data_IF_157488081328
#
_entry.id   IF_157488081328
#
_cell.length_a   1.000
_cell.length_b   1.000
_cell.length_c   1.000
_cell.angle_alpha   90.00
_cell.angle_beta   90.00
_cell.angle_gamma   90.00
#
_symmetry.space_group_name_H-M   'P 1'
#
loop_
_entity.id
_entity.type
_entity.pdbx_description
1 polymer ?
#
# COMPACT_ATOMS: atom_id res chain seq x y z
N UNK A 1 -37.00 24.88 -13.54
CA UNK A 1 -36.16 24.90 -12.63
C UNK A 1 -35.54 23.82 -12.30
N UNK A 2 -35.03 22.79 -12.70
CA UNK A 2 -34.70 21.88 -12.27
C UNK A 2 -33.85 21.51 -11.08
N UNK A 3 -33.83 20.92 -9.87
CA UNK A 3 -32.40 21.02 -8.95
C UNK A 3 -31.71 19.77 -8.99
N UNK A 4 -30.47 20.20 -9.36
CA UNK A 4 -29.27 19.19 -8.96
C UNK A 4 -29.20 18.69 -7.84
N UNK A 5 -29.84 17.65 -7.24
CA UNK A 5 -29.13 17.04 -5.83
C UNK A 5 -27.80 16.87 -6.67
N UNK A 6 -26.69 17.71 -5.91
CA UNK A 6 -25.45 17.26 -5.54
C UNK A 6 -25.32 16.51 -4.65
N UNK A 7 -25.09 14.82 -4.66
CA UNK A 7 -24.94 14.40 -3.41
C UNK A 7 -23.79 14.14 -2.96
N UNK A 8 -23.54 14.86 -1.86
CA UNK A 8 -21.63 15.20 -1.13
C UNK A 8 -21.76 13.99 0.06
N UNK A 9 -21.07 13.06 -0.93
CA UNK A 9 -20.56 12.33 -0.38
C UNK A 9 -18.77 12.31 0.32
N UNK A 10 -19.32 13.43 1.06
CA UNK A 10 -17.88 14.23 1.82
C UNK A 10 -17.55 12.94 2.69
N UNK A 11 -16.33 12.53 1.82
CA UNK A 11 -15.47 11.68 2.60
C UNK A 11 -15.81 11.71 4.27
N UNK A 12 -16.01 11.48 4.95
CA UNK A 12 -16.28 11.45 6.74
C UNK A 12 -14.84 11.22 6.55
N UNK A 13 -14.14 11.83 6.86
CA UNK A 13 -12.46 12.06 7.88
C UNK A 13 -13.11 11.87 9.43
N UNK A 14 -13.12 10.56 9.41
CA UNK A 14 -13.32 10.32 10.89
C UNK A 14 -12.14 10.33 11.86
N UNK A 15 -12.16 11.38 12.74
CA UNK A 15 -10.39 11.49 12.76
C UNK A 15 -10.03 10.44 13.61
N UNK A 16 -8.98 9.92 14.15
CA UNK A 16 -8.34 8.53 14.12
C UNK A 16 -8.51 8.65 16.00
N UNK A 17 -9.53 7.32 16.26
CA UNK A 17 -9.78 7.23 17.61
C UNK A 17 -8.46 6.85 18.56
N UNK A 18 -8.40 8.12 19.61
CA UNK A 18 -7.69 7.43 20.63
C UNK A 18 -7.69 6.35 21.61
N UNK A 19 -9.36 6.15 21.27
CA UNK A 19 -9.28 4.53 22.05
C UNK A 19 -9.06 3.88 21.23
N UNK A 20 -9.01 3.12 20.41
CA UNK A 20 -8.29 2.62 19.65
C UNK A 20 -6.68 1.98 20.19
N UNK A 21 -5.97 3.13 19.58
CA UNK A 21 -4.75 3.07 20.09
C UNK A 21 -4.62 1.85 21.90
N UNK A 22 -5.30 2.53 22.86
CA UNK A 22 -5.50 1.95 23.69
C UNK A 22 -5.79 0.41 23.78
N UNK A 23 -6.84 0.20 22.98
CA UNK A 23 -7.35 -1.24 22.95
C UNK A 23 -6.24 -2.01 22.64
N UNK A 24 -5.53 -1.81 21.03
CA UNK A 24 -4.71 -2.20 20.95
C UNK A 24 -3.54 -2.46 21.64
N UNK A 25 -2.99 -1.80 22.43
CA UNK A 25 -2.11 -1.57 23.54
C UNK A 25 -2.40 -2.71 24.28
N UNK A 26 -3.92 -2.69 25.04
CA UNK A 26 -4.08 -3.67 26.22
C UNK A 26 -3.79 -4.87 25.06
N UNK A 27 -4.43 -5.15 23.81
CA UNK A 27 -4.64 -6.73 23.17
C UNK A 27 -2.80 -7.07 23.08
N UNK A 28 -2.15 -6.20 22.42
CA UNK A 28 -0.32 -6.38 22.44
C UNK A 28 0.25 -7.11 24.16
N UNK A 29 -0.44 -6.53 24.82
CA UNK A 29 -0.08 -6.36 26.46
C UNK A 29 -0.67 -7.97 26.81
N UNK A 30 -1.35 -8.40 26.11
CA UNK A 30 -1.75 -9.53 26.76
C UNK A 30 -1.77 -10.51 25.92
N UNK A 31 -0.94 -10.42 24.57
CA UNK A 31 -0.94 -11.31 23.39
C UNK A 31 -2.49 -11.60 22.78
N UNK A 32 -2.92 -10.72 22.57
CA UNK A 32 -4.38 -11.38 22.52
C UNK A 32 -4.40 -11.23 20.52
N UNK A 33 -4.12 -12.46 19.91
CA UNK A 33 -4.13 -12.38 18.50
C UNK A 33 -5.54 -12.29 17.41
N UNK A 34 -6.24 -12.84 18.41
CA UNK A 34 -7.83 -12.59 18.43
C UNK A 34 -8.39 -11.20 18.20
N UNK A 35 -8.30 -10.06 19.20
CA UNK A 35 -8.46 -9.22 19.64
C UNK A 35 -7.82 -7.87 18.71
N UNK A 36 -6.76 -8.19 18.20
CA UNK A 36 -6.13 -7.41 17.27
C UNK A 36 -6.82 -7.86 15.94
N UNK A 37 -6.54 -8.85 15.30
CA UNK A 37 -7.54 -8.72 14.00
C UNK A 37 -9.17 -8.28 13.99
N UNK A 38 -9.89 -8.32 15.62
CA UNK A 38 -11.42 -7.93 15.22
C UNK A 38 -11.20 -6.38 15.24
N UNK A 39 -10.15 -5.91 16.54
CA UNK A 39 -9.82 -4.21 15.38
C UNK A 39 -9.33 -3.37 14.58
N UNK A 40 -8.34 -4.36 13.56
CA UNK A 40 -8.26 -4.32 11.98
C UNK A 40 -9.09 -4.88 10.67
N UNK A 41 -9.60 -5.50 11.58
CA UNK A 41 -10.56 -6.39 10.03
C UNK A 41 -10.91 -5.28 9.03
N UNK A 42 -11.62 -4.21 9.19
CA UNK A 42 -12.11 -2.89 8.85
C UNK A 42 -11.64 -1.50 8.69
N UNK A 43 -10.35 -1.48 9.09
CA UNK A 43 -9.63 -0.67 8.80
C UNK A 43 -8.97 -0.44 7.55
N UNK A 44 -8.90 1.22 7.08
CA UNK A 44 -8.17 1.41 6.00
C UNK A 44 -6.46 0.50 6.03
N UNK A 45 -5.64 0.74 4.83
CA UNK A 45 -4.20 0.07 4.74
C UNK A 45 -3.52 1.81 6.02
N UNK A 46 -4.01 2.95 5.54
CA UNK A 46 -3.57 3.97 6.08
C UNK A 46 -4.14 4.14 7.74
N UNK A 47 -5.17 3.97 7.87
CA UNK A 47 -5.42 3.74 9.73
C UNK A 47 -4.49 2.67 9.90
N UNK A 48 -4.44 1.55 9.78
CA UNK A 48 -3.14 0.35 10.36
C UNK A 48 -2.01 0.87 9.90
N UNK A 49 -1.50 1.72 9.38
CA UNK A 49 -0.24 2.40 9.22
C UNK A 49 0.18 3.38 9.96
N UNK A 50 -1.35 4.31 10.52
CA UNK A 50 -1.18 5.11 11.54
C UNK A 50 -0.92 4.15 13.26
N UNK A 51 -1.62 2.96 13.25
CA UNK A 51 -1.34 2.04 14.23
C UNK A 51 -0.05 2.10 14.74
N UNK A 52 0.80 1.37 13.48
CA UNK A 52 1.90 0.62 13.35
C UNK A 52 3.21 2.02 13.99
N UNK A 53 2.69 3.06 13.06
CA UNK A 53 2.96 4.44 13.64
C UNK A 53 3.58 5.24 14.88
N UNK A 54 2.25 4.69 15.44
CA UNK A 54 1.85 4.89 16.87
C UNK A 54 2.28 4.26 17.97
N UNK A 55 2.39 3.08 17.88
CA UNK A 55 2.81 1.69 18.84
C UNK A 55 3.70 1.95 19.21
N UNK A 56 4.68 1.52 20.30
CA UNK A 56 6.04 1.10 20.97
C UNK A 56 6.90 0.54 19.81
N UNK A 57 7.89 1.12 19.70
CA UNK A 57 8.79 -0.14 18.56
C UNK A 57 8.58 -1.17 18.62
N UNK A 58 8.84 -1.54 20.17
CA UNK A 58 9.18 -2.91 20.60
C UNK A 58 7.95 -3.94 20.39
N UNK A 59 6.94 -3.68 20.46
CA UNK A 59 5.30 -4.01 19.94
C UNK A 59 5.20 -4.09 18.41
N UNK A 60 5.99 -3.85 17.45
CA UNK A 60 5.48 -3.52 15.71
C UNK A 60 5.86 -4.94 16.04
N UNK A 61 6.85 -5.64 16.01
CA UNK A 61 7.07 -7.20 15.59
C UNK A 61 5.76 -8.05 15.98
N UNK A 62 5.47 -8.17 17.23
CA UNK A 62 4.41 -8.42 17.69
C UNK A 62 2.79 -8.48 17.04
N UNK A 63 2.74 -6.84 16.93
CA UNK A 63 1.60 -6.33 15.98
C UNK A 63 1.67 -7.18 14.59
N UNK A 64 2.61 -7.06 13.82
CA UNK A 64 2.96 -7.61 12.26
C UNK A 64 2.53 -9.18 12.28
N UNK A 65 3.53 -9.77 13.46
CA UNK A 65 2.92 -11.40 13.37
C UNK A 65 1.72 -11.41 13.76
N UNK A 66 0.59 -10.42 14.63
CA UNK A 66 -0.48 -11.03 14.49
C UNK A 66 -1.56 -10.84 13.13
N UNK A 67 -1.35 -9.91 12.38
CA UNK A 67 -1.65 -9.21 11.18
C UNK A 67 -1.25 -9.93 9.95
N UNK A 68 -0.13 -10.92 10.20
CA UNK A 68 0.98 -11.06 9.05
C UNK A 68 -0.12 -11.74 7.75
N UNK A 69 -1.26 -12.65 8.00
CA UNK A 69 -2.25 -13.84 7.29
C UNK A 69 -3.21 -12.46 6.49
N UNK A 70 -3.52 -11.21 6.90
CA UNK A 70 -4.19 -10.65 6.54
C UNK A 70 -3.56 -8.75 6.12
N UNK A 71 -2.25 -9.29 6.11
CA UNK A 71 -1.55 -7.64 5.93
C UNK A 71 -1.63 -7.17 4.42
N UNK A 72 -1.95 -6.21 4.25
CA UNK A 72 -2.52 -5.47 2.90
C UNK A 72 -1.47 -4.82 2.66
N UNK A 73 -0.99 -5.05 1.48
CA UNK A 73 0.59 -4.55 0.79
C UNK A 73 0.48 -2.87 0.78
N UNK A 74 -0.39 -1.96 0.76
CA UNK A 74 -0.37 -0.89 0.62
C UNK A 74 -0.43 -0.13 2.18
N UNK A 75 -0.41 -0.89 3.08
CA UNK A 75 0.45 -0.27 4.29
C UNK A 75 1.52 0.02 4.60
N UNK A 76 2.71 -0.74 3.40
CA UNK A 76 3.92 -0.24 3.41
C UNK A 76 3.98 1.39 2.86
N UNK A 77 3.05 1.71 1.57
CA UNK A 77 2.79 2.80 1.02
C UNK A 77 3.26 3.93 2.62
N UNK A 78 2.18 3.98 3.32
CA UNK A 78 1.32 4.85 4.13
C UNK A 78 2.70 4.92 5.60
N UNK A 79 3.42 3.89 5.53
CA UNK A 79 4.31 3.72 6.95
C UNK A 79 5.38 4.84 6.76
N UNK A 80 6.23 5.58 8.19
CA UNK A 80 6.86 6.25 8.11
C UNK A 80 8.04 5.34 7.76
N UNK A 81 8.97 5.90 6.83
CA UNK A 81 10.46 5.44 6.28
C UNK A 81 11.43 4.73 7.39
N UNK A 82 11.96 5.35 8.49
CA UNK A 82 11.93 4.28 9.72
C UNK A 82 11.21 2.85 10.25
N UNK A 83 10.07 2.96 9.82
CA UNK A 83 9.42 1.88 10.67
C UNK A 83 9.43 1.06 9.30
N UNK A 84 8.86 1.81 8.43
CA UNK A 84 8.82 0.82 6.99
C UNK A 84 9.49 -0.03 6.95
N UNK A 85 11.35 0.30 6.71
CA UNK A 85 12.60 -0.19 7.08
C UNK A 85 12.13 -1.25 7.75
N UNK A 86 12.20 -1.27 8.89
CA UNK A 86 11.97 -1.85 10.17
C UNK A 86 10.89 -3.40 9.70
N UNK A 87 9.57 -3.08 9.00
CA UNK A 87 8.49 -4.18 9.16
C UNK A 87 9.15 -4.76 7.54
N UNK A 88 9.55 -4.40 6.43
CA UNK A 88 10.12 -4.68 5.37
C UNK A 88 11.19 -5.71 5.80
N UNK A 89 12.16 -5.38 6.94
CA UNK A 89 12.93 -6.87 7.55
C UNK A 89 12.22 -7.78 7.99
N UNK A 90 11.27 -6.78 8.97
CA UNK A 90 10.17 -8.52 9.84
C UNK A 90 9.82 -9.18 8.54
N UNK A 91 8.95 -8.89 7.31
CA UNK A 91 8.50 -9.62 6.44
C UNK A 91 9.41 -9.99 5.61
N UNK A 92 9.81 -9.61 5.92
CA UNK A 92 11.33 -10.53 4.50
C UNK A 92 11.55 -10.02 2.88
N UNK A 93 12.29 -10.09 2.12
CA UNK A 93 12.32 -9.63 0.66
C UNK A 93 11.65 -10.25 0.11
N UNK A 94 11.51 -11.75 0.16
CA UNK A 94 10.43 -12.41 -0.29
C UNK A 94 8.75 -12.17 -0.17
N UNK A 95 8.53 -11.63 1.07
CA UNK A 95 7.18 -11.05 1.15
C UNK A 95 6.95 -9.74 0.30
N UNK A 96 7.76 -9.34 0.72
CA UNK A 96 8.22 -7.72 -0.17
C UNK A 96 7.52 -7.58 -1.23
N UNK A 97 8.88 -8.51 -2.14
CA UNK A 97 8.84 -8.86 -3.41
C UNK A 97 7.14 -9.00 -4.50
N UNK A 98 6.70 -9.92 -3.60
CA UNK A 98 5.23 -10.43 -3.95
C UNK A 98 4.35 -9.35 -3.69
N UNK A 99 4.51 -8.50 -2.50
CA UNK A 99 3.66 -7.21 -2.46
C UNK A 99 3.83 -6.44 -3.30
N UNK A 100 4.72 -5.42 -3.76
CA UNK A 100 5.17 -4.60 -4.24
C UNK A 100 4.30 -4.80 -5.78
N UNK A 101 4.13 -6.39 -6.25
CA UNK A 101 3.15 -6.71 -7.28
C UNK A 101 1.92 -6.68 -7.33
N UNK A 102 1.90 -6.18 -6.16
CA UNK A 102 -0.01 -5.77 -5.81
C UNK A 102 -0.03 -4.13 -5.41
N UNK A 103 0.56 -3.62 -5.67
CA UNK A 103 1.00 -2.19 -5.60
C UNK A 103 0.92 -1.11 -6.81
N UNK A 104 0.34 -0.18 -7.04
CA UNK A 104 0.54 0.52 -7.99
C UNK A 104 2.13 0.84 -7.99
N UNK A 105 2.38 1.30 -9.26
CA UNK A 105 3.79 1.39 -9.33
C UNK A 105 4.41 2.58 -8.59
N UNK A 106 3.83 3.47 -8.57
CA UNK A 106 4.58 4.78 -7.59
C UNK A 106 4.19 4.50 -6.23
N UNK A 107 3.01 3.74 -5.86
CA UNK A 107 3.44 3.12 -4.36
C UNK A 107 4.54 2.29 -4.19
N UNK A 108 5.10 1.09 -5.17
CA UNK A 108 5.60 -0.05 -5.33
C UNK A 108 7.00 1.02 -4.63
N UNK A 109 6.93 2.23 -5.91
CA UNK A 109 8.83 2.84 -5.69
C UNK A 109 8.43 3.63 -4.59
N UNK A 110 7.78 4.20 -4.14
CA UNK A 110 7.75 4.52 -2.99
C UNK A 110 8.49 3.76 -1.15
N UNK A 111 7.60 2.79 -2.05
CA UNK A 111 7.75 1.59 -0.93
C UNK A 111 9.88 0.91 -0.78
N UNK A 112 10.43 0.97 -1.65
CA UNK A 112 11.50 0.30 -1.79
C UNK A 112 12.77 2.04 -2.10
N UNK A 113 12.36 3.02 -2.42
CA UNK A 113 13.11 4.12 -3.07
C UNK A 113 14.27 4.99 -2.05
N UNK A 114 14.16 4.34 -0.75
CA UNK A 114 14.46 4.56 0.35
C UNK A 114 15.50 3.31 1.03
N UNK A 115 15.13 2.07 0.67
CA UNK A 115 16.02 1.52 1.13
C UNK A 115 17.32 0.99 0.47
N UNK A 116 18.01 0.94 1.66
CA UNK A 116 19.27 0.32 1.04
C UNK A 116 20.07 -0.55 -0.26
N UNK A 117 20.64 -0.28 -0.95
CA UNK A 117 21.14 -0.74 -2.69
C UNK A 117 20.98 -2.46 -2.43
N UNK A 118 22.01 -2.58 -1.49
CA UNK A 118 21.71 -4.25 -1.40
C UNK A 118 20.32 -4.82 -0.88
N UNK A 119 19.47 -4.26 -0.42
CA UNK A 119 17.99 -4.67 -0.16
C UNK A 119 17.16 -4.36 -1.34
N UNK A 120 17.36 -3.19 -1.52
CA UNK A 120 16.18 -2.93 -2.97
C UNK A 120 16.90 -3.64 -4.18
N UNK A 121 17.99 -4.45 -4.41
CA UNK A 121 18.25 -4.98 -5.16
C UNK A 121 18.56 -6.80 -4.74
N UNK A 122 17.87 -7.34 -3.25
CA UNK A 122 17.58 -8.32 -2.92
C UNK A 122 16.06 -8.86 -3.24
N UNK A 123 15.33 -7.15 -3.22
CA UNK A 123 13.61 -7.34 -3.17
C UNK A 123 13.24 -7.57 -4.57
N UNK A 124 13.86 -6.52 -5.73
CA UNK A 124 13.95 -6.43 -7.34
C UNK A 124 14.51 -7.78 -7.99
N UNK A 125 15.46 -8.51 -7.80
CA UNK A 125 15.70 -9.51 -8.20
C UNK A 125 14.34 -10.81 -7.99
N UNK A 126 13.71 -10.92 -6.99
CA UNK A 126 12.67 -11.50 -6.56
C UNK A 126 11.31 -11.33 -7.35
N UNK A 127 11.70 -10.48 -8.25
CA UNK A 127 10.33 -9.61 -9.23
C UNK A 127 10.69 -9.99 -10.75
N UNK A 128 9.40 -10.63 -11.34
CA UNK A 128 9.47 -10.91 -12.68
C UNK A 128 10.25 -9.81 -13.01
N UNK A 129 10.77 -10.75 -14.16
CA UNK A 129 11.60 -9.30 -15.47
C UNK A 129 10.78 -8.42 -15.86
N UNK A 130 9.68 -8.21 -16.40
CA UNK A 130 8.88 -7.12 -16.99
C UNK A 130 8.56 -6.30 -15.81
N UNK A 131 7.78 -6.75 -14.89
CA UNK A 131 7.94 -5.88 -13.46
C UNK A 131 9.00 -5.04 -13.33
N UNK A 132 10.09 -5.51 -12.81
CA UNK A 132 11.32 -5.61 -12.46
C UNK A 132 11.69 -4.19 -13.65
N UNK A 133 11.75 -4.38 -14.61
CA UNK A 133 11.78 -3.15 -15.64
C UNK A 133 11.35 -2.26 -15.85
N UNK A 134 10.11 -2.33 -15.64
CA UNK A 134 9.23 -1.29 -15.19
C UNK A 134 9.35 0.30 -13.77
N UNK A 135 9.96 -0.60 -12.52
CA UNK A 135 10.19 -0.33 -11.53
C UNK A 135 11.32 -0.08 -11.71
N UNK A 136 12.58 -0.08 -12.24
CA UNK A 136 13.37 0.14 -12.39
C UNK A 136 14.02 1.77 -13.60
N UNK A 137 12.96 1.68 -14.20
CA UNK A 137 12.23 2.72 -15.19
C UNK A 137 12.34 3.92 -14.84
N UNK A 138 10.99 3.46 -13.87
CA UNK A 138 10.66 4.69 -12.93
C UNK A 138 11.33 5.08 -11.60
N UNK A 139 12.40 4.41 -11.32
CA UNK A 139 13.32 4.60 -10.06
C UNK A 139 14.69 5.76 -11.21
N UNK A 140 14.76 5.25 -11.92
CA UNK A 140 16.00 5.82 -13.05
C UNK A 140 15.64 7.61 -13.22
N UNK A 141 14.13 8.45 -12.94
CA UNK A 141 13.57 9.55 -12.86
C UNK A 141 14.19 10.49 -11.39
N UNK A 142 14.53 11.52 -11.74
CA UNK A 142 15.09 12.18 -10.77
C UNK A 142 14.06 11.88 -9.54
N UNK A 143 14.39 12.54 -7.74
CA UNK A 143 13.54 12.22 -6.94
C UNK A 143 12.28 13.29 -7.06
N UNK A 144 12.36 13.93 -7.29
CA UNK A 144 11.56 15.56 -7.04
C UNK A 144 11.05 15.81 -8.88
N UNK A 145 10.91 14.63 -9.20
CA UNK A 145 10.66 14.74 -10.78
C UNK A 145 9.09 14.31 -11.39
N UNK A 146 7.83 14.96 -12.05
CA UNK A 146 6.75 14.02 -11.70
C UNK A 146 6.71 12.89 -12.36
N UNK A 147 8.27 12.41 -13.33
CA UNK A 147 8.08 10.97 -13.99
C UNK A 147 8.37 10.25 -12.69
N UNK A 148 8.97 10.48 -11.16
CA UNK A 148 9.10 9.30 -10.28
C UNK A 148 7.46 9.77 -9.46
N UNK A 149 6.90 10.01 -9.60
CA UNK A 149 6.02 10.33 -8.57
C UNK A 149 4.40 9.51 -9.85
N UNK A 150 4.51 9.71 -11.04
CA UNK A 150 3.54 9.22 -11.92
C UNK A 150 3.14 7.77 -11.73
N UNK A 151 2.32 7.10 -11.87
CA UNK A 151 1.49 5.82 -12.00
C UNK A 151 1.99 5.53 -13.33
N UNK A 152 2.11 3.83 -13.62
CA UNK A 152 2.02 3.84 -15.15
C UNK A 152 1.22 2.85 -15.14
N UNK A 153 -0.23 2.19 -14.23
CA UNK A 153 -1.24 1.80 -14.13
C UNK A 153 -2.22 2.58 -14.80
N UNK A 154 -1.95 2.58 -16.38
CA UNK A 154 -2.91 2.99 -17.25
C UNK A 154 -3.40 2.20 -18.62
N UNK A 155 -5.19 2.38 -18.33
CA UNK A 155 -5.22 1.91 -19.48
C UNK A 155 -5.58 2.51 -21.24
N UNK A 156 -4.41 2.41 -22.37
CA UNK A 156 -4.06 3.28 -23.62
C UNK A 156 -5.80 2.29 -23.92
N UNK A 157 -6.00 3.29 -24.39
CA UNK A 157 -6.68 3.27 -25.96
C UNK A 157 -6.87 3.66 -27.54
N UNK A 158 -6.87 2.86 -28.17
CA UNK A 158 -6.61 3.81 -29.97
C UNK A 158 -7.82 5.00 -29.98
N UNK A 159 -7.08 5.85 -30.46
CA UNK A 159 -7.89 7.35 -30.23
C UNK A 159 -8.60 7.11 -32.15
N UNK A 160 -9.22 6.21 -32.23
CA UNK A 160 -9.98 5.87 -33.46
C UNK A 160 -11.21 5.35 -33.09
N UNK A 161 -11.63 4.88 -31.62
CA UNK A 161 -12.77 4.14 -31.10
C UNK A 161 -13.45 5.24 -30.62
N UNK A 162 -14.68 4.83 -30.61
CA UNK A 162 -15.74 5.34 -30.17
C UNK A 162 -16.05 4.63 -28.50
N UNK A 163 -16.89 5.64 -27.86
CA UNK A 163 -17.12 5.50 -26.36
C UNK A 163 -17.70 4.06 -26.18
N UNK A 164 -18.60 3.35 -26.98
CA UNK A 164 -19.18 2.51 -26.48
C UNK A 164 -17.98 1.24 -26.91
N UNK A 165 -17.02 1.10 -27.71
CA UNK A 165 -16.20 -0.13 -28.51
C UNK A 165 -14.99 0.58 -26.60
N UNK A 166 -14.77 1.42 -26.29
CA UNK A 166 -14.23 1.77 -25.29
C UNK A 166 -14.66 1.44 -24.12
N UNK A 167 -15.81 1.32 -23.65
CA UNK A 167 -16.57 0.84 -22.50
C UNK A 167 -16.58 -0.65 -22.65
N UNK A 168 -17.07 -1.41 -24.12
CA UNK A 168 -16.89 -2.83 -24.25
C UNK A 168 -15.43 -3.37 -23.59
N UNK A 169 -14.40 -2.47 -24.49
CA UNK A 169 -12.76 -2.91 -24.22
C UNK A 169 -12.95 -3.41 -22.45
N UNK A 170 -13.16 -1.90 -22.11
CA UNK A 170 -12.92 -2.05 -20.43
C UNK A 170 -13.67 -3.13 -19.73
N UNK A 171 -15.04 -3.36 -20.22
CA UNK A 171 -15.69 -4.46 -19.21
C UNK A 171 -15.38 -6.09 -19.93
N UNK A 172 -14.74 -5.92 -20.43
CA UNK A 172 -13.94 -7.53 -20.65
C UNK A 172 -12.89 -7.45 -20.15
N UNK A 173 -12.14 -6.43 -19.47
CA UNK A 173 -11.01 -6.59 -19.05
C UNK A 173 -10.61 -8.34 -18.32
N UNK A 174 -10.58 -8.99 -19.07
CA UNK A 174 -9.64 -10.24 -18.20
C UNK A 174 -8.05 -10.09 -18.62
N UNK A 175 -7.26 -8.96 -19.50
CA UNK A 175 -5.85 -9.04 -19.36
C UNK A 175 -5.33 -7.17 -19.24
N UNK A 176 -6.23 -6.49 -18.46
CA UNK A 176 -5.43 -5.18 -18.23
C UNK A 176 -4.37 -5.50 -16.87
#
# INVERSE_FOLDING_TARGET
MTQIKVNNQGTDFTPFDPSLISEVMDALDTSDKNKIISLTKNLSAADIADIINLIPRHEVKDFIEFIENDFNPEILSELEETIREEVINLLGHSYVAEALQKLETDDAIHVIEDLEEDDKNLILNKIPKNEREELQSSLNYPEDSAGRLMSLDFVALNPNINVGEAIDFLRKGDDL
#
